data_IF_231320446028
#
_entry.id   IF_231320446028
#
_cell.length_a   1.000
_cell.length_b   1.000
_cell.length_c   1.000
_cell.angle_alpha   90.00
_cell.angle_beta   90.00
_cell.angle_gamma   90.00
#
_symmetry.space_group_name_H-M   'P 1'
#
loop_
_entity.id
_entity.type
_entity.pdbx_description
1 polymer ?
#
# COMPACT_ATOMS: atom_id res chain seq x y z
N UNK A 1 6.04 39.82 7.71
CA UNK A 1 6.13 39.61 6.39
C UNK A 1 7.76 38.62 6.58
N UNK A 2 8.60 38.97 6.97
CA UNK A 2 9.94 38.29 7.10
C UNK A 2 9.88 37.37 7.91
N UNK A 3 9.00 37.37 9.00
CA UNK A 3 8.51 36.21 9.98
C UNK A 3 7.89 35.03 9.40
N UNK A 4 7.03 35.66 8.58
CA UNK A 4 6.21 34.27 7.99
C UNK A 4 7.28 33.68 6.88
N UNK A 5 8.02 34.36 6.06
CA UNK A 5 9.23 33.52 5.13
C UNK A 5 9.48 32.93 5.57
N UNK A 6 10.20 33.04 6.65
CA UNK A 6 11.25 32.30 7.39
C UNK A 6 10.62 31.09 8.31
N UNK A 7 9.20 31.04 9.03
CA UNK A 7 8.62 30.03 8.99
C UNK A 7 8.17 28.89 8.31
N UNK A 8 7.93 30.01 7.02
CA UNK A 8 7.13 29.05 5.69
C UNK A 8 8.56 27.88 4.95
N UNK A 9 9.97 28.38 5.17
CA UNK A 9 11.05 28.13 5.09
C UNK A 9 11.68 26.99 6.21
N UNK A 10 11.77 27.00 7.20
CA UNK A 10 11.69 25.84 8.08
C UNK A 10 10.70 25.10 8.36
N UNK A 11 9.14 25.03 8.14
CA UNK A 11 7.83 24.44 7.90
C UNK A 11 8.57 23.05 6.93
N UNK A 12 8.69 23.96 5.44
CA UNK A 12 9.33 23.32 4.05
C UNK A 12 10.39 22.70 4.64
N UNK A 13 11.09 22.41 4.79
CA UNK A 13 12.52 21.83 5.53
C UNK A 13 12.45 20.64 6.40
N UNK A 14 11.62 21.07 7.44
CA UNK A 14 11.26 20.05 8.34
C UNK A 14 9.74 18.92 7.67
N UNK A 15 9.10 19.08 7.06
CA UNK A 15 8.38 19.02 5.68
C UNK A 15 9.16 17.76 4.93
N UNK A 16 9.79 18.50 4.09
CA UNK A 16 10.64 17.45 3.17
C UNK A 16 11.76 16.52 4.17
N UNK A 17 12.57 16.62 5.14
CA UNK A 17 13.15 15.58 5.97
C UNK A 17 12.31 14.50 6.46
N UNK A 18 11.36 14.73 6.94
CA UNK A 18 10.23 13.56 7.25
C UNK A 18 9.69 13.21 5.95
N UNK A 19 9.47 13.37 4.74
CA UNK A 19 9.11 12.69 3.86
C UNK A 19 10.55 12.28 3.36
N UNK A 20 11.75 12.18 3.04
CA UNK A 20 12.28 11.83 3.06
C UNK A 20 12.77 10.65 4.06
N UNK A 21 12.52 10.48 5.57
CA UNK A 21 12.31 9.78 6.31
C UNK A 21 11.51 8.49 6.25
N UNK A 22 10.55 8.98 5.62
CA UNK A 22 8.99 8.34 5.59
C UNK A 22 10.03 7.48 3.92
N UNK A 23 10.16 7.90 3.27
CA UNK A 23 11.10 6.81 2.01
C UNK A 23 11.56 5.64 2.11
N UNK A 24 12.81 6.61 3.58
CA UNK A 24 13.77 5.45 3.90
C UNK A 24 12.98 4.45 4.82
N UNK A 25 12.55 4.67 5.22
CA UNK A 25 11.62 3.27 6.05
C UNK A 25 10.73 2.48 5.01
N UNK A 26 10.09 3.47 4.15
CA UNK A 26 9.14 2.40 3.50
C UNK A 26 10.32 1.86 2.38
N UNK A 27 11.54 1.93 2.12
CA UNK A 27 12.59 1.29 1.51
C UNK A 27 13.34 0.45 2.18
N UNK A 28 13.25 0.29 3.81
CA UNK A 28 13.37 -0.29 4.74
C UNK A 28 12.71 -1.96 4.76
N UNK A 29 13.02 -3.00 3.67
CA UNK A 29 12.63 -4.61 3.73
C UNK A 29 11.70 -5.14 5.35
N UNK A 30 12.13 -4.28 6.56
CA UNK A 30 11.97 -5.17 7.39
C UNK A 30 11.27 -3.61 8.53
N UNK A 31 11.12 -2.80 7.62
CA UNK A 31 10.35 -1.77 8.88
C UNK A 31 8.87 -2.42 8.96
N UNK A 32 8.27 -1.89 10.09
CA UNK A 32 6.49 -2.36 10.25
C UNK A 32 5.21 -1.34 9.47
N UNK A 33 6.60 -0.25 8.95
CA UNK A 33 6.05 1.00 8.36
C UNK A 33 6.19 0.30 6.63
N UNK A 34 6.79 -0.17 6.19
CA UNK A 34 6.95 -0.95 4.76
C UNK A 34 5.80 -1.88 4.79
N UNK A 35 5.85 -2.77 5.59
CA UNK A 35 4.36 -3.81 5.59
C UNK A 35 3.23 -3.31 5.86
N UNK A 36 2.88 -2.59 6.63
CA UNK A 36 1.15 -1.78 6.42
C UNK A 36 1.15 -0.32 5.59
N UNK A 37 2.31 -0.17 4.50
CA UNK A 37 2.33 0.84 3.37
C UNK A 37 1.97 0.18 2.18
N UNK A 38 2.66 -1.52 2.23
CA UNK A 38 2.36 -2.54 1.35
C UNK A 38 1.05 -3.07 1.87
N UNK A 39 0.56 -3.26 2.44
CA UNK A 39 -0.74 -3.65 2.92
C UNK A 39 -1.53 -2.74 2.14
N UNK A 40 -1.56 -1.34 2.58
CA UNK A 40 -2.55 -0.56 2.32
C UNK A 40 -2.57 0.06 0.63
N UNK A 41 -1.12 -0.06 0.16
CA UNK A 41 -1.02 0.09 -1.15
C UNK A 41 -2.40 -0.86 -1.81
N UNK A 42 -1.79 -2.04 -1.20
CA UNK A 42 -2.53 -3.34 -2.18
C UNK A 42 -4.09 -2.99 -2.16
N UNK A 43 -4.57 -2.72 -1.23
CA UNK A 43 -5.81 -2.81 -0.69
C UNK A 43 -6.34 -1.24 -1.82
N UNK A 44 -5.47 -0.63 -1.65
CA UNK A 44 -6.22 0.58 -2.65
C UNK A 44 -5.68 0.67 -4.42
N UNK A 45 -4.94 -0.60 -4.45
CA UNK A 45 -4.85 -0.95 -5.90
C UNK A 45 -6.00 -1.81 -6.06
N UNK A 46 -6.40 -2.73 -5.47
CA UNK A 46 -7.71 -3.54 -5.55
C UNK A 46 -8.68 -2.46 -5.69
N UNK A 47 -8.85 -1.46 -4.56
CA UNK A 47 -9.96 -0.73 -5.37
C UNK A 47 -10.20 0.24 -6.36
N UNK A 48 -9.08 0.54 -6.73
CA UNK A 48 -8.84 1.37 -8.31
C UNK A 48 -8.61 0.87 -8.88
N UNK A 49 -8.59 -0.83 -9.24
CA UNK A 49 -9.17 -1.45 -10.14
C UNK A 49 -10.44 -2.00 -10.55
N UNK A 50 -10.94 -2.13 -8.99
CA UNK A 50 -12.38 -2.54 -9.21
C UNK A 50 -13.10 -0.76 -9.81
N UNK A 51 -12.26 0.36 -9.31
CA UNK A 51 -12.75 1.96 -9.97
C UNK A 51 -12.98 1.94 -11.33
N UNK A 52 -12.08 1.10 -12.07
CA UNK A 52 -11.77 1.19 -13.46
C UNK A 52 -12.76 0.77 -14.33
N UNK A 53 -13.49 -0.29 -13.47
CA UNK A 53 -14.32 -1.38 -14.46
C UNK A 53 -15.66 -0.31 -14.78
N UNK A 54 -16.18 0.62 -14.27
CA UNK A 54 -17.19 1.84 -14.86
C UNK A 54 -16.69 2.82 -15.32
N UNK A 55 -15.27 2.73 -15.64
CA UNK A 55 -14.57 3.77 -16.15
C UNK A 55 -15.02 4.07 -18.19
N UNK A 56 -15.52 5.22 -18.45
CA UNK A 56 -15.52 5.72 -19.41
C UNK A 56 -14.34 5.28 -20.63
N UNK A 57 -13.50 5.25 -20.24
CA UNK A 57 -11.95 4.92 -20.94
C UNK A 57 -11.86 3.61 -22.02
N UNK A 58 -12.53 2.69 -21.61
CA UNK A 58 -13.26 1.23 -22.53
C UNK A 58 -14.19 1.75 -23.14
N UNK A 59 -14.38 3.02 -23.81
CA UNK A 59 -15.03 3.26 -24.91
C UNK A 59 -14.14 2.80 -25.99
N UNK A 60 -13.31 2.00 -26.37
CA UNK A 60 -12.86 1.42 -27.92
C UNK A 60 -14.19 1.06 -28.20
N UNK A 61 -14.55 0.82 -29.35
CA UNK A 61 -15.61 1.25 -29.67
C UNK A 61 -15.98 -0.61 -30.25
N UNK A 62 -16.89 -1.01 -29.65
CA UNK A 62 -17.73 -2.41 -29.41
C UNK A 62 -17.45 -2.80 -31.20
N UNK A 63 -16.07 -2.76 -32.10
CA UNK A 63 -15.94 -3.31 -33.16
C UNK A 63 -15.48 -4.75 -33.33
N UNK A 64 -15.04 -5.25 -32.01
CA UNK A 64 -14.70 -6.61 -31.82
C UNK A 64 -15.26 -7.38 -30.61
N UNK A 65 -16.05 -7.83 -31.01
CA UNK A 65 -16.61 -8.96 -29.68
C UNK A 65 -16.20 -10.18 -29.65
N UNK A 66 -15.71 -9.73 -28.13
CA UNK A 66 -14.63 -10.61 -27.12
C UNK A 66 -13.53 -9.76 -26.61
N UNK A 67 -13.40 -8.99 -27.03
CA UNK A 67 -11.58 -8.52 -26.49
C UNK A 67 -12.16 -7.10 -25.58
N UNK A 68 -12.96 -6.50 -26.16
CA UNK A 68 -13.39 -5.57 -24.49
C UNK A 68 -14.23 -5.98 -23.58
N UNK A 69 -14.17 -7.16 -23.41
CA UNK A 69 -14.43 -7.95 -21.86
C UNK A 69 -13.71 -8.34 -21.45
N UNK A 70 -12.40 -8.90 -21.75
CA UNK A 70 -10.86 -8.95 -21.04
C UNK A 70 -10.32 -8.33 -20.45
N UNK A 71 -10.59 -7.20 -20.80
CA UNK A 71 -9.79 -6.12 -19.73
C UNK A 71 -10.72 -5.77 -18.34
N UNK A 72 -12.09 -5.99 -18.47
CA UNK A 72 -12.79 -5.91 -17.16
C UNK A 72 -12.47 -7.30 -16.32
N UNK A 73 -12.64 -8.56 -17.03
CA UNK A 73 -12.03 -9.56 -16.56
C UNK A 73 -10.32 -9.82 -15.81
N UNK A 74 -9.45 -8.77 -16.53
CA UNK A 74 -8.50 -8.48 -16.02
C UNK A 74 -8.74 -7.67 -14.89
N UNK A 75 -9.16 -6.61 -14.72
CA UNK A 75 -9.25 -5.73 -13.51
C UNK A 75 -9.88 -6.75 -12.56
N UNK A 76 -10.54 -7.22 -12.52
CA UNK A 76 -11.43 -8.49 -11.53
C UNK A 76 -10.35 -9.64 -11.12
N UNK A 77 -9.91 -10.13 -11.88
CA UNK A 77 -9.17 -11.04 -11.45
C UNK A 77 -7.44 -10.36 -10.86
N UNK A 78 -7.08 -9.16 -11.24
CA UNK A 78 -5.83 -8.36 -10.83
C UNK A 78 -6.48 -7.79 -9.10
N UNK A 79 -7.40 -7.45 -9.10
CA UNK A 79 -7.99 -6.93 -7.83
C UNK A 79 -8.55 -7.94 -6.94
N UNK A 80 -8.43 -9.05 -7.17
CA UNK A 80 -8.69 -10.24 -6.23
C UNK A 80 -7.59 -11.04 -5.90
N UNK A 81 -6.53 -10.71 -6.74
CA UNK A 81 -4.89 -11.26 -6.53
C UNK A 81 -4.35 -10.56 -5.39
N UNK A 82 -4.58 -8.62 -5.81
CA UNK A 82 -3.85 -7.79 -4.65
C UNK A 82 -4.57 -8.19 -3.67
N UNK A 83 -6.03 -8.11 -3.23
CA UNK A 83 -6.47 -8.31 -1.99
C UNK A 83 -6.17 -9.91 -1.06
N UNK A 84 -6.00 -10.90 -2.02
CA UNK A 84 -5.15 -12.15 -1.49
C UNK A 84 -3.66 -12.09 -1.28
N UNK A 85 -3.16 -11.33 -2.27
CA UNK A 85 -1.78 -11.05 -1.43
C UNK A 85 -1.70 -10.19 -0.32
N UNK A 86 -2.16 -9.25 -0.38
CA UNK A 86 -2.62 -8.55 1.29
C UNK A 86 -3.21 -9.24 2.60
N UNK A 87 -3.83 -9.93 2.35
CA UNK A 87 -4.52 -10.87 3.59
C UNK A 87 -3.28 -12.16 3.70
N UNK A 88 -2.41 -12.41 2.87
CA UNK A 88 -1.65 -13.13 3.28
C UNK A 88 0.12 -12.34 4.01
N UNK A 89 0.14 -11.53 3.27
CA UNK A 89 1.57 -10.81 4.34
C UNK A 89 1.01 -10.29 5.29
N UNK A 90 -0.75 -9.91 5.36
CA UNK A 90 -1.32 -9.87 7.21
C UNK A 90 -0.89 -10.42 8.07
N UNK A 91 -1.58 -12.02 7.85
CA UNK A 91 -1.07 -13.12 8.36
C UNK A 91 -0.27 -13.62 8.59
N UNK A 92 0.99 -13.50 7.94
CA UNK A 92 2.31 -13.87 8.02
C UNK A 92 3.04 -13.03 9.00
N UNK A 93 2.70 -11.70 9.36
CA UNK A 93 3.04 -10.10 10.16
C UNK A 93 2.68 -10.70 11.61
N UNK A 94 1.19 -11.20 11.47
CA UNK A 94 0.72 -11.39 13.29
C UNK A 94 1.15 -12.68 13.48
N UNK A 95 1.73 -13.95 12.81
CA UNK A 95 2.54 -14.99 13.18
C UNK A 95 4.01 -14.58 13.81
N UNK A 96 4.28 -13.79 12.89
CA UNK A 96 5.62 -13.52 13.73
C UNK A 96 5.48 -12.28 14.89
N UNK A 97 4.76 -11.89 14.81
CA UNK A 97 4.72 -11.20 16.17
C UNK A 97 3.83 -12.13 17.42
N UNK A 98 3.06 -12.92 17.31
CA UNK A 98 2.76 -13.95 18.01
C UNK A 98 3.97 -14.61 18.54
N UNK A 99 5.36 -15.22 17.60
CA UNK A 99 6.60 -15.97 18.06
C UNK A 99 7.26 -14.76 18.68
N UNK A 100 7.33 -13.77 18.16
CA UNK A 100 8.06 -12.76 18.96
C UNK A 100 7.42 -12.70 20.99
N UNK A 101 6.05 -12.42 20.77
CA UNK A 101 5.73 -12.10 21.78
C UNK A 101 6.02 -13.52 22.69
N UNK A 102 6.04 -14.57 22.36
CA UNK A 102 6.08 -16.29 23.37
C UNK A 102 7.01 -16.22 23.19
N UNK A 103 8.77 -15.95 22.39
CA UNK A 103 9.60 -16.07 22.77
C UNK A 103 10.09 -15.04 24.50
N UNK A 104 9.61 -13.89 24.35
CA UNK A 104 9.66 -12.95 25.44
C UNK A 104 9.11 -13.40 26.51
N UNK A 105 8.09 -14.09 26.72
CA UNK A 105 7.22 -14.77 27.86
C UNK A 105 8.26 -15.88 28.21
N UNK A 106 8.84 -16.55 27.34
CA UNK A 106 9.74 -17.54 27.71
C UNK A 106 11.00 -16.96 28.03
N UNK A 107 11.38 -15.72 28.01
CA UNK A 107 12.66 -15.45 28.22
C UNK A 107 12.19 -14.66 29.63
N UNK A 108 11.28 -14.41 30.29
CA UNK A 108 10.81 -13.71 31.63
C UNK A 108 11.15 -14.89 32.57
N UNK A 109 10.85 -16.03 31.87
CA UNK A 109 10.43 -17.45 33.01
C UNK A 109 11.57 -17.58 33.76
N UNK A 110 12.33 -17.51 33.14
CA UNK A 110 13.87 -18.16 33.58
C UNK A 110 14.18 -17.19 34.28
#
# INVERSE_FOLDING_TARGET
MAEFFSFLKVFLICGTVLILAFMALLSLPQSKLRAVGLELAKYAMAAGLLLLIPSPVDLIPDVVPGIGWLDDVGYVVAAIASVRSALGERKKRLLYDELEVQELQDRTRK
#
